data_IF_887965696126
#
_entry.id   IF_887965696126
#
_cell.length_a   1.000
_cell.length_b   1.000
_cell.length_c   1.000
_cell.angle_alpha   90.00
_cell.angle_beta   90.00
_cell.angle_gamma   90.00
#
_symmetry.space_group_name_H-M   'P 1'
#
loop_
_entity.id
_entity.type
_entity.pdbx_description
1 polymer ?
#
# COMPACT_ATOMS: atom_id res chain seq x y z
N UNK A 1 -11.39 13.08 24.76
CA UNK A 1 -10.79 12.63 23.60
C UNK A 1 -9.51 12.33 23.98
N UNK A 2 -8.01 11.80 24.09
CA UNK A 2 -6.98 11.22 23.53
C UNK A 2 -6.54 9.98 24.51
N UNK A 3 -6.79 8.88 24.42
CA UNK A 3 -5.91 7.67 24.77
C UNK A 3 -5.71 7.72 22.67
N UNK A 4 -4.22 7.29 23.15
CA UNK A 4 -3.00 6.90 21.93
C UNK A 4 -3.34 5.52 22.19
N UNK A 5 -3.02 5.10 20.62
CA UNK A 5 -2.83 3.36 20.58
C UNK A 5 -1.90 3.07 21.88
N UNK A 6 -0.61 3.46 22.34
CA UNK A 6 0.23 2.80 23.49
C UNK A 6 -1.06 3.36 24.69
N UNK A 7 -1.93 4.13 24.73
CA UNK A 7 -2.51 4.01 26.28
C UNK A 7 -3.67 2.95 26.14
N UNK A 8 -3.87 2.31 24.97
CA UNK A 8 -4.88 1.44 24.54
C UNK A 8 -4.18 -0.10 24.82
N UNK A 9 -2.67 -0.23 24.90
CA UNK A 9 -2.09 -1.39 24.69
C UNK A 9 -1.93 -1.92 23.28
N UNK A 10 -2.13 -0.82 21.66
CA UNK A 10 -1.67 -1.32 20.52
C UNK A 10 -0.23 -0.85 20.46
N UNK A 11 0.25 -1.91 19.47
CA UNK A 11 1.31 -1.56 18.74
C UNK A 11 1.24 -1.49 16.83
N UNK A 12 2.34 -0.96 16.47
CA UNK A 12 2.23 -1.27 15.10
C UNK A 12 3.02 -2.74 15.19
N UNK A 13 2.95 -3.97 14.24
CA UNK A 13 4.00 -4.89 13.70
C UNK A 13 4.94 -4.57 13.23
N UNK A 14 6.11 -5.03 13.12
CA UNK A 14 7.14 -5.14 11.85
C UNK A 14 6.38 -5.24 10.85
N UNK A 15 6.62 -4.78 9.33
CA UNK A 15 6.62 -4.96 8.34
C UNK A 15 7.05 -6.43 8.06
N UNK A 16 8.11 -7.24 8.71
CA UNK A 16 8.40 -8.84 8.76
C UNK A 16 7.25 -10.20 10.07
N UNK A 17 5.99 -9.53 10.27
CA UNK A 17 5.46 -10.17 10.59
C UNK A 17 4.48 -11.17 9.73
N UNK A 18 4.22 -11.54 10.28
CA UNK A 18 2.79 -12.27 9.12
C UNK A 18 1.73 -11.47 9.31
N UNK A 19 1.32 -11.19 7.83
CA UNK A 19 0.64 -10.39 6.90
C UNK A 19 -0.91 -11.44 6.80
N UNK A 20 -1.92 -10.70 6.46
CA UNK A 20 -3.39 -10.75 6.46
C UNK A 20 -3.85 -10.86 5.25
N UNK A 21 -3.11 -9.55 4.60
CA UNK A 21 -3.35 -9.38 3.72
C UNK A 21 -2.49 -7.66 3.10
N UNK A 22 -2.48 -7.40 1.96
CA UNK A 22 -1.62 -5.76 1.34
C UNK A 22 -2.45 -4.95 0.83
N UNK A 23 -2.19 -4.25 0.66
CA UNK A 23 -3.09 -3.03 -0.18
C UNK A 23 -2.13 -2.13 -0.46
N UNK A 24 -2.51 -1.74 -1.64
CA UNK A 24 -1.88 -0.49 -2.71
C UNK A 24 -2.75 -0.10 -3.08
N UNK A 25 -2.48 1.37 -3.74
CA UNK A 25 -2.85 1.84 -4.43
C UNK A 25 -3.22 1.86 -6.41
N UNK A 26 -3.81 2.67 -6.87
CA UNK A 26 -3.71 2.65 -8.12
C UNK A 26 -3.91 3.38 -8.77
N UNK A 27 -2.40 3.63 -9.98
CA UNK A 27 -2.33 4.48 -10.43
C UNK A 27 -3.41 5.15 -11.22
N UNK A 28 -3.39 6.54 -11.25
CA UNK A 28 -4.31 7.33 -11.66
C UNK A 28 -4.05 8.63 -12.54
N UNK A 29 -3.55 9.42 -12.45
CA UNK A 29 -3.12 10.93 -12.78
C UNK A 29 -2.24 10.21 -13.88
N UNK A 30 -2.27 10.73 -15.06
CA UNK A 30 -1.21 10.21 -16.03
C UNK A 30 -0.14 11.63 -16.17
N UNK A 31 -0.25 12.83 -15.70
CA UNK A 31 0.33 14.05 -15.64
C UNK A 31 1.59 13.27 -14.48
N UNK A 32 1.09 13.13 -12.88
CA UNK A 32 1.90 12.67 -11.86
C UNK A 32 2.72 11.43 -12.41
N UNK A 33 2.45 10.52 -13.68
CA UNK A 33 2.99 9.23 -14.09
C UNK A 33 4.09 9.51 -15.42
N UNK A 34 3.99 11.24 -15.47
CA UNK A 34 4.61 12.04 -17.05
C UNK A 34 4.03 11.29 -18.28
N UNK A 35 3.30 11.02 -18.39
CA UNK A 35 2.68 10.49 -19.53
C UNK A 35 3.20 8.87 -19.66
N UNK A 36 3.63 8.32 -18.71
CA UNK A 36 3.74 6.46 -18.45
C UNK A 36 2.49 5.94 -17.68
N UNK A 37 1.27 6.70 -16.95
CA UNK A 37 0.28 5.81 -16.60
C UNK A 37 0.07 4.34 -17.13
N UNK A 38 -0.11 3.87 -18.58
CA UNK A 38 -0.22 2.77 -18.94
C UNK A 38 1.07 1.66 -18.81
N UNK A 39 2.20 2.22 -18.39
CA UNK A 39 3.15 1.62 -18.28
C UNK A 39 2.72 1.07 -16.79
N UNK A 40 2.91 1.75 -15.70
CA UNK A 40 2.67 1.87 -14.79
C UNK A 40 1.40 0.67 -14.56
N UNK A 41 0.88 0.96 -14.96
CA UNK A 41 -1.04 -0.27 -14.81
C UNK A 41 -0.24 -1.31 -14.90
N UNK A 42 0.49 -1.26 -16.05
CA UNK A 42 1.23 -3.13 -16.26
C UNK A 42 2.23 -3.11 -15.29
N UNK A 43 2.70 -2.55 -14.77
CA UNK A 43 3.23 -3.02 -13.47
C UNK A 43 3.10 -3.86 -12.32
N UNK A 44 1.72 -2.38 -11.91
CA UNK A 44 0.94 -2.95 -10.69
C UNK A 44 0.04 -3.78 -10.66
N UNK A 45 -0.01 -3.93 -12.16
CA UNK A 45 -1.06 -5.51 -12.51
C UNK A 45 -0.20 -6.57 -12.24
N UNK A 46 1.53 -6.92 -12.73
CA UNK A 46 2.13 -7.87 -12.72
C UNK A 46 2.53 -8.16 -11.24
N UNK A 47 2.77 -6.83 -10.70
CA UNK A 47 3.18 -6.98 -8.66
C UNK A 47 2.04 -7.62 -7.95
N UNK A 48 0.49 -7.37 -8.28
CA UNK A 48 -0.42 -8.16 -7.50
C UNK A 48 -0.67 -9.68 -8.25
N UNK A 49 -0.47 -10.14 -9.37
CA UNK A 49 -0.58 -11.46 -9.93
C UNK A 49 0.54 -12.24 -8.73
N UNK A 50 1.50 -11.84 -8.10
CA UNK A 50 2.62 -12.45 -7.23
C UNK A 50 2.05 -12.22 -5.65
N UNK A 51 1.28 -11.83 -5.50
CA UNK A 51 0.91 -11.81 -3.66
C UNK A 51 -0.22 -12.88 -3.91
#
# INVERSE_FOLDING_TARGET
MNRTPRDLGFSMPPEWAAHGAVWTAWPDDDEEWLGHLEAVNQVVEHGLAEL
#
